data_IF_277983555875
#
_entry.id   IF_277983555875
#
_cell.length_a   1.000
_cell.length_b   1.000
_cell.length_c   1.000
_cell.angle_alpha   90.00
_cell.angle_beta   90.00
_cell.angle_gamma   90.00
#
_symmetry.space_group_name_H-M   'P 1'
#
loop_
_entity.id
_entity.type
_entity.pdbx_description
1 polymer ?
#
# COMPACT_ATOMS: atom_id res chain seq x y z
N UNK A 1 -10.32 -8.08 8.38
CA UNK A 1 -8.49 -7.81 8.24
C UNK A 1 -8.17 -8.58 7.32
N UNK A 2 -7.24 -8.67 6.36
CA UNK A 2 -6.38 -9.37 5.24
C UNK A 2 -5.01 -9.37 5.90
N UNK A 3 -4.38 -10.74 5.78
CA UNK A 3 -3.52 -10.62 6.24
C UNK A 3 -2.31 -11.99 5.11
N UNK A 4 -1.37 -11.89 5.02
CA UNK A 4 -0.71 -13.25 4.56
C UNK A 4 1.13 -13.32 5.15
N UNK A 5 1.11 -14.48 5.81
CA UNK A 5 2.48 -14.69 6.87
C UNK A 5 2.35 -13.88 7.96
N UNK A 6 0.72 -13.95 8.20
CA UNK A 6 1.15 -12.88 9.73
C UNK A 6 1.47 -11.73 9.57
N UNK A 7 1.44 -10.87 8.26
CA UNK A 7 1.79 -9.21 7.55
C UNK A 7 0.37 -8.63 7.55
N UNK A 8 -0.02 -7.59 7.52
CA UNK A 8 -1.13 -7.05 7.64
C UNK A 8 -1.02 -6.29 5.98
N UNK A 9 -2.11 -6.57 4.82
CA UNK A 9 -2.05 -5.91 3.94
C UNK A 9 -2.44 -4.29 3.82
N UNK A 10 -3.16 -3.96 4.45
CA UNK A 10 -3.73 -3.02 4.72
C UNK A 10 -4.58 -2.27 5.17
N UNK A 11 -5.10 -1.04 6.26
CA UNK A 11 -6.62 -0.63 6.46
C UNK A 11 -6.93 0.11 5.61
N UNK A 12 -8.36 0.11 5.84
CA UNK A 12 -9.42 1.32 5.28
C UNK A 12 -9.98 1.68 6.50
N UNK A 13 -9.97 3.19 6.65
CA UNK A 13 -10.55 4.00 7.57
C UNK A 13 -11.53 4.84 6.91
N UNK A 14 -12.37 4.95 7.28
CA UNK A 14 -14.27 5.36 7.20
C UNK A 14 -13.95 6.37 8.32
N UNK A 15 -14.08 7.92 7.54
CA UNK A 15 -13.79 9.46 7.95
C UNK A 15 -15.38 9.96 7.93
N UNK A 16 -15.55 11.08 8.61
CA UNK A 16 -16.64 11.73 8.82
C UNK A 16 -16.81 12.45 7.22
N UNK A 17 -15.66 12.13 6.65
CA UNK A 17 -16.19 13.35 5.21
C UNK A 17 -15.92 12.12 3.92
N UNK A 18 -15.36 11.22 4.38
CA UNK A 18 -14.36 10.63 3.42
C UNK A 18 -14.19 8.81 3.85
N UNK A 19 -13.56 8.11 2.80
CA UNK A 19 -12.35 7.06 2.76
C UNK A 19 -11.27 7.14 2.80
N UNK A 20 -10.28 7.03 3.49
CA UNK A 20 -8.59 6.43 3.44
C UNK A 20 -8.22 5.33 3.88
N UNK A 21 -7.31 4.60 2.96
CA UNK A 21 -6.06 3.56 3.40
C UNK A 21 -4.90 4.11 3.52
N UNK A 22 -4.70 3.14 4.71
CA UNK A 22 -2.99 3.13 5.07
C UNK A 22 -2.23 1.49 4.87
N UNK A 23 -1.18 1.54 4.24
CA UNK A 23 -0.15 0.17 4.25
C UNK A 23 0.92 0.31 4.41
N UNK A 24 1.51 -0.55 4.77
CA UNK A 24 2.88 -0.67 5.08
C UNK A 24 4.05 -1.06 3.94
N UNK A 25 4.73 -0.32 3.48
CA UNK A 25 6.30 -1.13 2.81
C UNK A 25 7.82 -1.69 3.35
N UNK A 26 8.44 -2.54 3.25
CA UNK A 26 9.47 -2.60 3.74
C UNK A 26 10.32 -2.38 2.68
N UNK A 27 11.69 -2.21 3.01
CA UNK A 27 12.55 -1.50 1.90
C UNK A 27 12.55 -2.45 0.81
N UNK A 28 12.24 -3.86 0.83
CA UNK A 28 12.41 -4.75 -0.06
C UNK A 28 11.29 -4.89 -1.11
N UNK A 29 9.75 -4.85 -0.35
CA UNK A 29 8.55 -4.74 -0.88
C UNK A 29 8.66 -3.20 -1.95
N UNK A 30 9.04 -1.91 -0.88
CA UNK A 30 9.86 -0.61 -1.96
C UNK A 30 10.18 -0.79 -3.34
N UNK A 31 11.68 -1.31 -3.29
CA UNK A 31 12.05 -1.85 -4.16
C UNK A 31 11.41 -2.63 -5.35
N UNK A 32 10.69 -4.00 -5.27
CA UNK A 32 9.98 -4.31 -6.04
C UNK A 32 8.97 -3.57 -6.50
N UNK A 33 7.97 -2.81 -5.96
CA UNK A 33 7.22 -1.95 -6.33
C UNK A 33 7.35 -0.65 -7.01
N UNK A 34 8.79 -0.27 -6.70
CA UNK A 34 9.46 0.48 -7.79
C UNK A 34 9.65 -0.21 -9.31
N UNK A 35 10.11 -1.33 -9.25
CA UNK A 35 9.89 -2.10 -10.24
C UNK A 35 8.79 -2.53 -11.34
N UNK A 36 7.13 -2.48 -10.54
CA UNK A 36 6.49 -2.37 -11.09
C UNK A 36 6.27 -1.59 -12.06
N UNK A 37 5.84 -1.73 -13.30
CA UNK A 37 5.60 -0.91 -14.53
C UNK A 37 4.44 -0.64 -14.34
N UNK A 38 4.22 0.83 -14.42
CA UNK A 38 2.62 0.88 -14.33
C UNK A 38 1.87 1.11 -13.30
N UNK A 39 2.61 1.26 -11.98
CA UNK A 39 1.58 1.59 -10.57
C UNK A 39 1.55 2.85 -10.94
N UNK A 40 0.31 3.34 -10.12
CA UNK A 40 -0.36 4.40 -10.37
C UNK A 40 0.33 5.52 -9.44
N UNK A 41 0.13 7.01 -10.64
CA UNK A 41 1.07 7.93 -9.57
C UNK A 41 -0.07 7.79 -8.37
N UNK A 42 -0.81 8.15 -7.54
CA UNK A 42 -1.01 8.07 -6.31
C UNK A 42 -0.49 7.59 -5.50
N UNK A 43 -0.61 6.02 -5.91
CA UNK A 43 0.30 5.02 -5.14
C UNK A 43 2.33 5.50 -5.58
N UNK A 44 2.68 5.54 -6.08
CA UNK A 44 3.89 6.23 -5.88
C UNK A 44 4.15 7.56 -5.22
N UNK A 45 3.31 8.65 -4.78
CA UNK A 45 3.23 9.67 -4.11
C UNK A 45 3.47 8.85 -2.77
N UNK A 46 1.75 8.33 -2.15
CA UNK A 46 2.11 8.18 -1.04
C UNK A 46 2.96 7.17 -0.24
N UNK A 47 3.97 6.43 -1.47
CA UNK A 47 5.54 5.83 -0.72
C UNK A 47 6.16 6.87 -0.61
N UNK A 48 6.59 7.51 -1.74
CA UNK A 48 7.27 8.83 -1.33
C UNK A 48 6.67 9.42 0.07
N UNK A 49 5.84 10.05 0.35
CA UNK A 49 5.21 10.76 1.26
C UNK A 49 5.36 10.13 2.77
N UNK A 50 5.33 8.51 2.67
CA UNK A 50 5.19 8.00 3.78
C UNK A 50 6.18 8.19 4.70
N UNK A 51 6.33 7.96 6.02
CA UNK A 51 7.05 8.55 6.63
C UNK A 51 7.89 6.77 7.41
N UNK A 52 9.01 6.82 7.02
CA UNK A 52 9.93 6.30 7.87
C UNK A 52 9.61 5.61 9.30
N UNK A 53 9.76 4.60 10.42
CA UNK A 53 9.81 3.94 11.17
C UNK A 53 9.40 2.77 11.59
N UNK A 54 10.56 2.21 12.26
CA UNK A 54 10.72 0.87 12.60
C UNK A 54 10.97 -0.48 11.45
N UNK A 55 11.72 0.28 10.55
CA UNK A 55 12.68 -0.31 9.46
C UNK A 55 11.03 -0.54 7.90
N UNK A 56 10.18 -0.32 8.62
CA UNK A 56 8.86 0.33 7.37
C UNK A 56 8.52 1.66 7.19
N UNK A 57 8.43 1.73 5.93
CA UNK A 57 7.70 3.30 5.60
C UNK A 57 6.10 2.95 5.41
N UNK A 58 5.83 4.02 6.65
CA UNK A 58 3.93 4.02 6.88
C UNK A 58 3.39 4.93 5.37
N UNK A 59 2.60 4.47 4.68
CA UNK A 59 2.19 5.17 3.68
C UNK A 59 0.74 4.90 3.56
N UNK A 60 -0.47 6.50 3.05
CA UNK A 60 -1.47 6.78 3.28
C UNK A 60 -2.09 7.62 2.02
N UNK A 61 -2.98 7.13 1.50
CA UNK A 61 -3.79 7.44 0.67
C UNK A 61 -5.08 8.20 0.90
N UNK A 62 -5.60 8.97 0.43
CA UNK A 62 -6.99 9.53 0.59
C UNK A 62 -7.84 8.88 -0.61
N UNK A 63 -9.23 8.79 -0.58
CA UNK A 63 -9.50 8.30 -1.98
C UNK A 63 -10.96 9.42 -2.00
N UNK A 64 -10.66 10.31 -3.09
CA UNK A 64 -11.34 11.13 -3.06
C UNK A 64 -12.44 10.56 -4.50
N UNK A 65 -12.08 9.37 -5.12
CA UNK A 65 -12.67 8.61 -6.33
C UNK A 65 -12.44 7.15 -6.47
N UNK A 66 -12.97 6.88 -7.57
CA UNK A 66 -12.75 5.46 -8.00
C UNK A 66 -11.28 4.87 -8.02
N UNK A 67 -10.40 5.86 -8.90
CA UNK A 67 -9.45 5.86 -9.02
C UNK A 67 -8.43 5.55 -8.35
N UNK A 68 -8.33 6.41 -7.29
CA UNK A 68 -7.04 6.67 -6.20
C UNK A 68 -7.98 5.50 -5.15
N UNK A 69 -9.23 4.87 -5.10
CA UNK A 69 -9.32 3.47 -4.74
C UNK A 69 -8.53 2.34 -5.77
N UNK A 70 -9.01 1.71 -6.98
CA UNK A 70 -8.41 0.80 -7.43
C UNK A 70 -6.57 1.23 -7.62
N UNK A 71 -6.10 2.43 -6.83
CA UNK A 71 -4.63 2.12 -7.23
C UNK A 71 -4.38 1.94 -5.58
N UNK A 72 -4.88 2.16 -4.77
CA UNK A 72 -4.63 1.44 -3.41
C UNK A 72 -4.95 -0.45 -3.37
N UNK A 73 -6.11 -0.44 -3.92
CA UNK A 73 -6.35 -2.22 -4.34
C UNK A 73 -5.11 -2.85 -5.08
N UNK A 74 -4.55 -2.16 -6.02
CA UNK A 74 -3.37 -2.77 -6.68
C UNK A 74 -1.95 -2.94 -5.73
N UNK A 75 -1.76 -1.95 -4.94
CA UNK A 75 -0.68 -1.91 -3.88
C UNK A 75 -1.15 -3.08 -3.16
N UNK A 76 -2.24 -3.31 -2.42
CA UNK A 76 -2.58 -4.71 -1.89
C UNK A 76 -2.71 -5.84 -2.57
N UNK A 77 -2.85 -5.80 -3.56
CA UNK A 77 -2.68 -7.37 -4.63
C UNK A 77 -1.25 -6.92 -4.91
N UNK A 78 -0.47 -6.44 -5.19
CA UNK A 78 0.85 -6.76 -5.26
C UNK A 78 1.55 -6.95 -3.98
N UNK A 79 1.83 -6.43 -2.58
CA UNK A 79 2.14 -6.68 -1.19
C UNK A 79 1.57 -8.25 -1.12
N UNK A 80 0.30 -8.69 -1.67
CA UNK A 80 -0.38 -10.23 -1.13
C UNK A 80 0.87 -10.59 -2.00
N UNK A 81 1.09 -10.77 -3.64
CA UNK A 81 1.86 -11.61 -4.35
C UNK A 81 3.34 -11.15 -3.41
N UNK A 82 3.88 -10.47 -3.09
CA UNK A 82 5.06 -10.64 -2.76
C UNK A 82 5.45 -11.33 -0.96
N UNK A 83 3.96 -11.66 -0.40
CA UNK A 83 3.89 -12.27 0.96
C UNK A 83 3.80 -13.51 0.68
N UNK A 84 3.27 -13.90 -0.51
CA UNK A 84 2.64 -15.68 -0.90
C UNK A 84 3.89 -15.84 -1.25
N UNK A 85 5.05 -15.37 -1.65
CA UNK A 85 6.12 -16.32 -2.25
C UNK A 85 6.62 -17.17 -0.87
N UNK A 86 7.20 -18.69 -1.32
CA UNK A 86 7.42 -19.03 -0.63
C UNK A 86 8.94 -18.17 -0.19
N UNK A 87 9.34 -18.69 0.98
CA UNK A 87 10.70 -18.52 1.38
C UNK A 87 12.25 -19.49 0.36
#
# INVERSE_FOLDING_TARGET
>A
MYEVGGRKLGYLHPMETGLSGTFIVTEEEERELALTDGLARASRQAIRDGRMSGGVRWCWMEFPDLETVDAFVEVIRLKHQLLARPE
#
